data_IF_059915888720
#
_entry.id   IF_059915888720
#
_cell.length_a   1.000
_cell.length_b   1.000
_cell.length_c   1.000
_cell.angle_alpha   90.00
_cell.angle_beta   90.00
_cell.angle_gamma   90.00
#
_symmetry.space_group_name_H-M   'P 1'
#
loop_
_entity.id
_entity.type
_entity.pdbx_description
1 polymer ?
#
# COMPACT_ATOMS: atom_id res chain seq x y z
N UNK A 1 -9.57 7.28 -1.76
CA UNK A 1 -9.42 7.73 -3.25
C UNK A 1 -8.51 8.81 -3.89
N UNK A 2 -8.12 9.88 -2.57
CA UNK A 2 -7.00 10.75 -3.04
C UNK A 2 -5.48 9.97 -4.05
N UNK A 3 -5.60 9.20 -2.70
CA UNK A 3 -4.15 8.24 -2.82
C UNK A 3 -4.28 7.93 -4.66
N UNK A 4 -5.55 7.25 -4.99
CA UNK A 4 -5.63 6.00 -6.35
C UNK A 4 -5.88 7.49 -7.59
N UNK A 5 -6.65 8.57 -7.15
CA UNK A 5 -7.14 9.69 -8.12
C UNK A 5 -8.40 9.78 -7.79
N UNK A 6 -9.25 10.85 -7.80
CA UNK A 6 -10.47 10.75 -8.21
C UNK A 6 -11.27 10.86 -9.27
N UNK A 7 -12.45 10.15 -9.43
CA UNK A 7 -12.38 9.89 -10.79
C UNK A 7 -13.10 11.82 -11.17
N UNK A 8 -12.79 12.35 -12.72
CA UNK A 8 -13.71 13.60 -13.43
C UNK A 8 -12.21 14.46 -12.40
N UNK A 9 -11.27 14.42 -11.53
CA UNK A 9 -10.86 15.43 -11.40
C UNK A 9 -9.45 15.56 -12.05
N UNK A 10 -9.03 14.87 -12.94
CA UNK A 10 -8.00 14.33 -13.57
C UNK A 10 -6.71 14.42 -13.13
N UNK A 11 -6.66 14.23 -11.74
CA UNK A 11 -5.74 13.86 -10.59
C UNK A 11 -5.92 12.41 -10.70
N UNK A 12 -4.70 11.73 -10.95
CA UNK A 12 -4.24 10.20 -10.88
C UNK A 12 -3.60 9.60 -9.57
N UNK A 13 -3.50 10.54 -9.05
CA UNK A 13 -3.35 10.40 -7.39
C UNK A 13 -1.59 10.07 -7.51
N UNK A 14 -1.01 9.56 -6.13
CA UNK A 14 0.38 9.02 -6.35
C UNK A 14 0.12 7.52 -6.85
N UNK A 15 -0.72 7.23 -6.36
CA UNK A 15 -0.85 5.67 -6.83
C UNK A 15 -0.79 5.88 -8.63
N UNK A 16 -1.78 6.33 -9.39
CA UNK A 16 -1.66 6.49 -10.72
C UNK A 16 -0.45 6.89 -11.19
N UNK A 17 -0.33 7.78 -10.75
CA UNK A 17 0.95 8.48 -11.08
C UNK A 17 2.37 7.87 -11.09
N UNK A 18 2.86 6.99 -10.05
CA UNK A 18 3.58 6.54 -10.11
C UNK A 18 3.47 5.23 -11.23
N UNK A 19 2.74 4.43 -11.73
CA UNK A 19 2.32 3.41 -12.59
C UNK A 19 2.83 4.28 -13.55
N UNK A 20 1.76 5.18 -14.48
CA UNK A 20 1.84 5.95 -15.28
C UNK A 20 3.34 6.89 -15.73
N UNK A 21 4.13 6.80 -14.85
CA UNK A 21 5.21 7.57 -14.82
C UNK A 21 6.56 6.67 -15.61
N UNK A 22 6.54 5.66 -14.78
CA UNK A 22 7.11 4.23 -15.46
C UNK A 22 6.97 3.94 -16.56
N UNK A 23 6.01 4.07 -17.35
CA UNK A 23 5.65 3.74 -18.58
C UNK A 23 5.97 2.32 -19.30
N UNK A 24 5.41 2.44 -20.82
CA UNK A 24 5.96 1.29 -21.60
C UNK A 24 5.00 0.22 -21.19
N UNK A 25 5.19 -1.24 -21.24
CA UNK A 25 4.02 -2.01 -20.47
C UNK A 25 4.87 -3.19 -20.10
N UNK A 26 4.97 -3.39 -19.53
CA UNK A 26 3.19 -3.74 -18.41
C UNK A 26 2.65 -2.37 -17.50
N UNK A 27 3.89 -1.12 -17.23
CA UNK A 27 3.73 -0.15 -15.94
C UNK A 27 2.15 0.52 -16.31
N UNK A 28 2.24 0.35 -17.64
CA UNK A 28 0.57 1.49 -18.06
C UNK A 28 -0.94 0.39 -18.34
N UNK A 29 -0.67 -1.04 -17.62
CA UNK A 29 -1.85 -1.36 -17.74
C UNK A 29 -2.12 -2.16 -16.00
N UNK A 30 -3.33 -1.73 -16.16
CA UNK A 30 -3.37 -1.73 -14.78
C UNK A 30 -3.74 -3.14 -14.50
N UNK A 31 -3.79 -3.96 -14.91
CA UNK A 31 -4.08 -5.61 -14.82
C UNK A 31 -2.63 -6.36 -14.19
N UNK A 32 -2.03 -5.85 -15.69
CA UNK A 32 -0.64 -7.16 -15.32
C UNK A 32 0.42 -5.96 -14.85
N UNK A 33 0.63 -4.79 -14.46
CA UNK A 33 1.39 -3.89 -13.89
C UNK A 33 2.25 -4.92 -12.74
N UNK A 34 1.99 -5.53 -11.86
CA UNK A 34 3.10 -6.81 -11.13
C UNK A 34 4.27 -7.71 -12.03
N UNK A 35 3.95 -7.49 -13.50
CA UNK A 35 4.88 -8.19 -13.97
C UNK A 35 5.99 -7.13 -14.50
N UNK A 36 5.91 -5.75 -14.27
CA UNK A 36 6.97 -4.80 -14.16
C UNK A 36 7.89 -4.44 -12.62
N UNK A 37 9.26 -5.22 -12.50
CA UNK A 37 9.15 -5.45 -10.81
C UNK A 37 9.59 -4.37 -10.97
N UNK A 38 9.28 -2.69 -10.86
CA UNK A 38 9.06 -1.34 -10.30
C UNK A 38 7.84 -1.46 -9.53
N UNK A 39 6.74 -2.17 -9.97
CA UNK A 39 5.87 -2.28 -9.27
C UNK A 39 5.73 -2.57 -7.85
N UNK A 40 6.90 -3.71 -7.66
CA UNK A 40 6.84 -3.72 -5.95
C UNK A 40 7.16 -2.69 -5.40
N UNK A 41 8.33 -2.11 -5.80
CA UNK A 41 8.84 -0.97 -5.43
C UNK A 41 8.20 0.45 -4.70
N UNK A 42 7.21 1.20 -6.16
CA UNK A 42 6.27 1.15 -6.19
C UNK A 42 4.82 1.45 -5.25
N UNK A 43 4.77 -0.10 -5.05
CA UNK A 43 3.92 -0.83 -3.72
C UNK A 43 4.46 -0.45 -2.77
N UNK A 44 5.62 -1.15 -2.35
CA UNK A 44 6.19 -0.42 -0.76
C UNK A 44 6.35 0.62 -0.43
N UNK A 45 6.19 1.80 -1.12
CA UNK A 45 5.97 3.52 -1.41
C UNK A 45 4.31 3.46 -1.04
N UNK A 46 3.48 2.60 -1.44
CA UNK A 46 2.24 3.21 -1.20
C UNK A 46 1.69 2.52 0.13
N UNK A 47 2.20 1.18 0.56
CA UNK A 47 1.92 1.00 1.77
C UNK A 47 2.66 1.69 2.84
N UNK A 48 3.67 2.09 2.77
CA UNK A 48 4.81 2.86 3.49
C UNK A 48 3.85 4.27 4.03
N UNK A 49 3.15 5.06 2.72
CA UNK A 49 2.52 6.49 2.86
C UNK A 49 1.08 5.92 3.78
N UNK A 50 0.22 4.59 3.41
CA UNK A 50 -0.62 4.10 4.12
C UNK A 50 -0.03 3.91 5.62
N UNK A 51 0.79 3.06 6.40
CA UNK A 51 1.42 2.82 7.54
C UNK A 51 1.89 4.39 8.15
N UNK A 52 2.12 5.15 7.75
CA UNK A 52 2.23 6.44 8.45
C UNK A 52 0.79 7.22 8.51
N UNK A 53 0.05 6.91 7.62
CA UNK A 53 -1.33 7.63 7.72
C UNK A 53 -2.00 7.01 8.79
N UNK A 54 -2.26 5.76 9.26
CA UNK A 54 -1.99 4.79 10.12
C UNK A 54 -1.88 5.25 11.52
N UNK A 55 -0.71 5.46 11.72
CA UNK A 55 -0.05 5.72 12.57
C UNK A 55 -0.12 7.17 13.64
N UNK A 56 -0.23 8.16 12.50
CA UNK A 56 -1.12 9.46 12.35
C UNK A 56 -2.66 9.25 13.27
N UNK A 57 -3.41 8.23 12.68
CA UNK A 57 -4.41 8.17 13.33
C UNK A 57 -4.92 6.91 13.69
N UNK A 58 -4.38 6.14 14.64
CA UNK A 58 -4.80 4.76 15.19
C UNK A 58 -6.10 4.76 15.92
N UNK A 59 -6.47 5.79 16.62
CA UNK A 59 -8.24 5.29 16.89
C UNK A 59 -9.47 5.60 15.70
N UNK A 60 -9.03 5.47 14.49
CA UNK A 60 -10.11 5.45 13.39
C UNK A 60 -9.11 4.33 12.32
N UNK A 61 -7.93 4.40 12.45
CA UNK A 61 -7.08 3.64 10.91
C UNK A 61 -7.19 1.90 10.82
N UNK A 62 -7.20 1.44 12.25
CA UNK A 62 -6.97 0.32 12.36
C UNK A 62 -8.61 -1.01 12.70
N UNK A 63 -9.59 0.19 12.98
CA UNK A 63 -10.84 -0.16 13.37
C UNK A 63 -11.74 -0.39 12.17
N UNK A 64 -13.45 -0.43 12.23
CA UNK A 64 -13.87 -0.42 10.79
C UNK A 64 -14.19 0.68 10.57
N UNK A 65 -14.02 1.95 11.23
CA UNK A 65 -14.08 3.22 10.54
C UNK A 65 -12.83 3.28 9.73
N UNK A 66 -11.87 2.60 9.90
CA UNK A 66 -10.49 3.03 8.27
C UNK A 66 -10.94 1.93 6.92
N UNK A 67 -12.39 1.09 7.14
CA UNK A 67 -12.24 0.97 6.05
C UNK A 67 -13.64 1.36 5.31
N UNK A 68 -13.44 1.84 3.89
CA UNK A 68 -14.55 2.51 2.87
C UNK A 68 -14.59 1.14 1.87
N UNK A 69 -15.90 1.72 0.97
CA UNK A 69 -16.19 1.03 0.11
C UNK A 69 -16.13 -0.58 -0.38
N UNK A 70 -16.92 -0.99 -1.18
CA UNK A 70 -17.72 -2.36 -1.88
C UNK A 70 -16.32 -3.13 -2.54
N UNK A 71 -17.24 -4.40 -2.74
CA UNK A 71 -15.67 -5.29 -3.23
C UNK A 71 -15.96 -5.36 -4.90
N UNK A 72 -16.08 -4.66 -5.58
CA UNK A 72 -16.70 -3.84 -6.95
C UNK A 72 -15.69 -2.70 -7.21
N UNK A 73 -15.15 -2.74 -8.33
CA UNK A 73 -14.63 -1.48 -8.97
C UNK A 73 -15.55 -0.40 -8.94
N UNK A 74 -15.15 0.86 -8.50
CA UNK A 74 -16.05 1.75 -8.66
C UNK A 74 -17.65 1.45 -8.17
N UNK A 75 -18.19 0.36 -7.29
CA UNK A 75 -19.18 -0.34 -6.86
C UNK A 75 -20.14 -0.63 -8.16
N UNK A 76 -19.45 -0.82 -9.44
CA UNK A 76 -19.53 -1.42 -10.59
C UNK A 76 -19.49 -2.87 -11.04
N UNK A 77 -20.46 -3.37 -11.23
CA UNK A 77 -21.82 -3.63 -10.47
C UNK A 77 -21.50 -3.25 -8.74
N UNK A 78 -22.98 -3.02 -8.17
CA UNK A 78 -22.98 -2.57 -6.85
C UNK A 78 -22.82 -4.08 -5.81
N UNK A 79 -21.82 -3.71 -5.29
CA UNK A 79 -21.93 -4.61 -4.17
C UNK A 79 -21.87 -4.41 -2.53
N UNK A 80 -21.90 -5.48 -1.56
CA UNK A 80 -21.16 -4.91 -0.07
C UNK A 80 -20.35 -4.37 0.53
N UNK A 81 -20.72 -3.51 1.35
CA UNK A 81 -20.05 -2.86 1.87
C UNK A 81 -18.50 -3.71 2.36
N UNK A 82 -17.56 -3.53 2.11
CA UNK A 82 -16.28 -3.95 2.88
C UNK A 82 -16.40 -3.91 4.39
N UNK A 83 -15.50 -4.92 4.76
CA UNK A 83 -15.88 -4.86 6.48
C UNK A 83 -14.30 -5.52 6.91
N UNK A 84 -14.18 -5.93 8.40
CA UNK A 84 -12.54 -6.72 8.84
C UNK A 84 -12.65 -7.38 8.62
N UNK A 85 -13.98 -8.52 8.54
CA UNK A 85 -14.50 -9.54 8.29
C UNK A 85 -14.75 -9.83 6.84
N UNK A 86 -14.07 -9.32 5.98
CA UNK A 86 -14.22 -9.81 4.67
C UNK A 86 -13.11 -10.23 4.11
N UNK A 87 -13.37 -11.72 3.47
CA UNK A 87 -12.38 -12.31 3.12
C UNK A 87 -11.04 -11.39 1.89
N UNK A 88 -10.18 -11.88 2.08
CA UNK A 88 -8.87 -11.40 0.77
C UNK A 88 -8.87 -13.09 0.09
N UNK A 89 -8.95 -12.60 -1.67
CA UNK A 89 -8.51 -13.92 -2.07
C UNK A 89 -7.07 -13.15 -3.22
N UNK A 90 -6.42 -14.14 -2.83
CA UNK A 90 -4.81 -14.30 -3.54
C UNK A 90 -5.05 -14.72 -4.57
N UNK A 91 -6.05 -16.02 -4.31
CA UNK A 91 -5.84 -17.01 -5.29
C UNK A 91 -4.61 -17.91 -4.80
N UNK A 92 -3.82 -18.40 -5.86
CA UNK A 92 -2.62 -19.66 -5.78
C UNK A 92 -1.53 -18.47 -5.21
N UNK A 93 -1.47 -17.67 -5.21
CA UNK A 93 -0.35 -16.80 -4.45
C UNK A 93 -0.29 -16.91 -2.55
N UNK A 94 -1.20 -17.85 -2.23
CA UNK A 94 -1.51 -17.43 -0.85
C UNK A 94 -2.52 -18.68 0.00
N UNK A 95 -1.77 -19.30 1.01
CA UNK A 95 -2.22 -20.99 1.24
C UNK A 95 -3.07 -20.67 2.20
N UNK A 96 -4.47 -20.61 2.59
CA UNK A 96 -5.41 -20.38 3.64
C UNK A 96 -6.24 -18.95 3.13
N UNK A 97 -7.03 -18.68 4.24
CA UNK A 97 -7.95 -17.21 4.26
C UNK A 97 -7.26 -16.26 4.74
N UNK A 98 -7.32 -15.63 4.21
CA UNK A 98 -7.26 -14.25 4.83
C UNK A 98 -8.14 -12.75 5.20
N UNK A 99 -8.25 -12.03 6.43
CA UNK A 99 -9.55 -11.24 6.26
C UNK A 99 -8.77 -10.39 6.39
N UNK A 100 -9.49 -9.17 5.78
CA UNK A 100 -9.19 -7.58 6.07
C UNK A 100 -8.63 -7.29 7.29
N UNK A 101 -9.04 -7.51 8.16
CA UNK A 101 -8.39 -7.39 10.05
C UNK A 101 -6.67 -7.99 10.01
N UNK A 102 -6.87 -9.03 9.24
CA UNK A 102 -5.48 -9.56 9.39
C UNK A 102 -4.15 -8.82 9.14
N UNK A 103 -4.48 -7.96 7.89
CA UNK A 103 -3.77 -7.16 7.47
C UNK A 103 -3.78 -5.86 7.21
N UNK A 104 -4.62 -5.16 8.43
CA UNK A 104 -4.70 -4.09 8.77
C UNK A 104 -3.51 -3.38 9.81
N UNK A 105 -2.24 -4.25 10.13
CA UNK A 105 -1.17 -3.97 10.93
C UNK A 105 0.00 -4.36 10.37
N UNK A 106 0.80 -3.50 10.25
CA UNK A 106 2.53 -4.02 9.86
C UNK A 106 3.10 -4.91 10.94
N UNK A 107 2.69 -4.75 12.12
CA UNK A 107 3.06 -5.49 13.39
C UNK A 107 2.39 -6.62 14.23
N UNK A 108 1.10 -7.39 13.22
CA UNK A 108 0.39 -8.07 13.77
C UNK A 108 0.27 -9.20 12.34
N UNK A 109 0.12 -10.43 13.42
CA UNK A 109 0.70 -11.64 12.34
C UNK A 109 -0.72 -11.80 11.25
N UNK A 110 -0.24 -12.13 10.08
CA UNK A 110 1.08 -12.49 9.20
C UNK A 110 2.00 -11.77 8.98
N UNK A 111 2.16 -10.15 9.40
CA UNK A 111 2.81 -8.98 9.25
C UNK A 111 3.81 -8.69 10.40
N UNK A 112 5.24 -8.62 10.70
CA UNK A 112 6.14 -7.86 11.16
C UNK A 112 7.27 -7.64 10.39
N UNK A 113 6.71 -6.35 10.71
CA UNK A 113 7.83 -5.05 9.38
C UNK A 113 7.20 -3.78 9.94
N UNK A 114 8.45 -2.67 10.13
CA UNK A 114 8.10 -1.13 9.91
C UNK A 114 9.30 -0.75 9.00
N UNK A 115 8.51 0.81 8.85
CA UNK A 115 9.15 1.33 7.56
C UNK A 115 10.31 2.14 8.54
N UNK A 116 11.49 2.20 7.96
CA UNK A 116 12.59 3.48 8.89
C UNK A 116 13.12 4.54 7.24
N UNK A 117 13.19 5.17 7.85
CA UNK A 117 13.75 6.75 7.26
C UNK A 117 15.25 6.91 8.13
N UNK A 118 15.92 6.35 7.52
CA UNK A 118 17.49 6.90 7.32
C UNK A 118 17.53 8.14 6.56
N UNK A 119 18.78 9.10 7.10
CA UNK A 119 18.97 10.27 6.56
C UNK A 119 20.61 9.93 6.56
N UNK A 120 20.89 9.54 5.26
CA UNK A 120 22.19 9.41 4.66
C UNK A 120 22.65 10.85 4.81
N UNK A 121 23.74 10.89 6.16
CA UNK A 121 24.82 12.11 6.15
C UNK A 121 25.48 12.27 5.00
N UNK A 122 25.32 12.86 4.34
CA UNK A 122 25.99 13.14 3.29
C UNK A 122 27.69 13.80 3.90
N UNK A 123 28.82 13.37 3.34
CA UNK A 123 29.74 13.69 3.98
C UNK A 123 30.00 15.56 3.53
N UNK A 124 29.54 15.90 2.89
CA UNK A 124 28.99 17.35 1.61
C UNK A 124 28.06 17.89 2.78
N UNK A 125 28.07 19.10 3.35
CA UNK A 125 27.25 19.73 3.54
C UNK A 125 25.95 20.10 2.63
N UNK A 126 26.79 20.44 1.20
CA UNK A 126 26.22 20.81 -0.24
C UNK A 126 25.54 20.35 -0.58
N UNK A 127 25.52 18.76 -0.14
CA UNK A 127 24.36 18.04 -0.96
C UNK A 127 23.14 17.77 -0.50
N UNK A 128 21.97 17.98 -1.15
CA UNK A 128 20.84 17.30 -0.52
C UNK A 128 20.79 16.12 0.40
N UNK A 129 20.39 15.98 1.56
CA UNK A 129 20.07 14.92 2.01
C UNK A 129 18.94 13.49 1.29
N UNK A 130 19.95 12.75 1.63
CA UNK A 130 19.20 11.76 0.86
C UNK A 130 18.33 10.89 1.56
N UNK A 131 17.09 10.57 1.56
CA UNK A 131 16.09 10.07 2.47
C UNK A 131 16.04 8.81 1.64
N UNK A 132 16.63 7.84 2.39
CA UNK A 132 16.28 6.23 2.62
C UNK A 132 15.20 5.37 3.09
N UNK A 133 14.65 4.98 2.42
CA UNK A 133 13.21 3.87 3.27
C UNK A 133 13.91 2.76 3.19
N UNK A 134 13.98 2.16 4.28
CA UNK A 134 13.91 0.76 4.09
C UNK A 134 13.08 -0.28 4.88
N UNK A 135 12.83 -1.21 4.59
CA UNK A 135 12.08 -2.08 5.43
C UNK A 135 12.55 -2.99 6.13
N UNK A 136 12.05 -2.90 7.43
CA UNK A 136 13.14 -4.24 8.60
C UNK A 136 12.12 -4.99 8.79
N UNK A 137 12.25 -5.88 8.60
CA UNK A 137 12.17 -7.79 8.95
C UNK A 137 11.81 -7.37 10.49
N UNK A 138 11.01 -7.27 11.42
CA UNK A 138 11.56 -7.67 13.31
C UNK A 138 12.25 -9.10 13.53
N UNK A 139 12.99 -10.02 13.70
CA UNK A 139 13.24 -10.74 13.59
C UNK A 139 12.62 -11.43 15.29
N UNK A 140 12.29 -12.34 15.64
CA UNK A 140 11.67 -13.18 16.88
C UNK A 140 10.39 -13.62 16.86
N UNK A 141 9.71 -14.78 16.20
CA UNK A 141 9.07 -15.33 15.98
C UNK A 141 9.17 -16.53 14.61
N UNK A 142 9.86 -17.50 15.05
CA UNK A 142 10.29 -18.95 15.06
C UNK A 142 10.41 -20.11 16.16
#
# INVERSE_FOLDING_TARGET
>A
MAMQGTPGTGDIGIHGGGHYAIGGDPARDFFISPADPVSYLHHFMIDCVWWIWQNLHPNTAFGAKGISDTGTFLNTPPSVNKTLETPIDLGYTWEGVLHVKDLMSTTAVPCCYIYLWDFIREPNPSLRRRQQIHLIKKEGWL
#
